data_IF_653568156599
#
_entry.id   IF_653568156599
#
_cell.length_a   1.000
_cell.length_b   1.000
_cell.length_c   1.000
_cell.angle_alpha   90.00
_cell.angle_beta   90.00
_cell.angle_gamma   90.00
#
_symmetry.space_group_name_H-M   'P 1'
#
loop_
_entity.id
_entity.type
_entity.pdbx_description
1 polymer ?
#
# COMPACT_ATOMS: atom_id res chain seq x y z
N UNK A 1 -17.04 -25.02 -9.53
CA UNK A 1 -17.26 -25.07 -7.63
C UNK A 1 -17.11 -23.33 -7.00
N UNK A 2 -15.73 -22.85 -7.33
CA UNK A 2 -16.09 -21.87 -6.70
C UNK A 2 -17.10 -20.73 -7.30
N UNK A 3 -17.52 -20.67 -8.66
CA UNK A 3 -19.05 -19.60 -8.65
C UNK A 3 -20.07 -20.01 -7.86
N UNK A 4 -20.34 -21.13 -7.32
CA UNK A 4 -21.26 -21.87 -6.63
C UNK A 4 -21.08 -21.61 -5.15
N UNK A 5 -19.44 -21.16 -4.78
CA UNK A 5 -19.16 -21.02 -3.25
C UNK A 5 -19.56 -19.18 -3.01
N UNK A 6 -19.03 -18.76 -4.16
CA UNK A 6 -19.52 -17.25 -4.07
C UNK A 6 -21.03 -16.90 -4.18
N UNK A 7 -21.95 -18.29 -5.13
CA UNK A 7 -23.06 -17.39 -4.92
C UNK A 7 -24.15 -17.96 -3.60
N UNK A 8 -23.08 -18.44 -2.77
CA UNK A 8 -23.41 -18.68 -1.64
C UNK A 8 -23.02 -18.01 0.00
N UNK A 9 -22.33 -17.09 -0.90
CA UNK A 9 -21.58 -15.85 0.02
C UNK A 9 -20.75 -16.09 0.80
N UNK A 10 -19.88 -16.90 -0.05
CA UNK A 10 -18.22 -16.79 0.25
C UNK A 10 -17.80 -15.67 -0.57
N UNK A 11 -17.03 -14.87 0.01
CA UNK A 11 -15.67 -13.80 -0.16
C UNK A 11 -14.77 -14.10 -0.59
N UNK A 12 -14.05 -15.03 -0.34
CA UNK A 12 -12.53 -16.00 -0.35
C UNK A 12 -12.69 -17.19 -0.84
N UNK A 13 -12.01 -17.14 -1.51
CA UNK A 13 -11.77 -18.91 -2.00
C UNK A 13 -10.09 -19.46 -2.18
N UNK A 14 -9.85 -20.18 -1.26
CA UNK A 14 -8.15 -20.53 -1.45
C UNK A 14 -8.25 -22.15 -1.92
N UNK A 15 -7.33 -21.92 -3.36
CA UNK A 15 -7.08 -23.29 -3.84
C UNK A 15 -6.81 -24.36 -2.99
N UNK A 16 -6.85 -25.68 -3.39
CA UNK A 16 -6.58 -26.70 -2.33
C UNK A 16 -5.11 -26.98 -2.20
N UNK A 17 -4.06 -26.32 -3.13
CA UNK A 17 -3.33 -26.54 -3.43
C UNK A 17 -2.08 -25.89 -3.08
N UNK A 18 -2.61 -24.30 -2.50
CA UNK A 18 -1.88 -23.50 -1.66
C UNK A 18 -1.85 -23.46 -0.18
N UNK A 19 -0.33 -24.08 0.19
CA UNK A 19 0.42 -24.08 1.42
C UNK A 19 -1.16 -23.30 2.65
N UNK A 20 -0.76 -23.53 3.77
CA UNK A 20 -1.41 -23.16 5.04
C UNK A 20 -0.84 -21.38 5.10
N UNK A 21 0.47 -21.52 4.76
CA UNK A 21 0.89 -19.94 4.29
C UNK A 21 -0.07 -19.33 4.04
N UNK A 22 -0.56 -19.50 2.47
CA UNK A 22 -1.45 -18.82 1.74
C UNK A 22 -2.71 -18.55 2.07
N UNK A 23 -3.11 -19.66 2.88
CA UNK A 23 -4.41 -19.10 4.11
C UNK A 23 -4.56 -18.30 4.94
N UNK A 24 -3.50 -18.69 5.44
CA UNK A 24 -3.25 -17.26 6.42
C UNK A 24 -2.61 -16.01 6.29
N UNK A 25 -2.19 -16.09 5.26
CA UNK A 25 -2.02 -14.46 4.68
C UNK A 25 -2.89 -13.94 3.98
N UNK A 26 -4.60 -14.51 3.67
CA UNK A 26 -5.07 -14.45 2.80
C UNK A 26 -6.14 -13.89 4.48
N UNK A 27 -6.53 -14.98 4.93
CA UNK A 27 -7.17 -14.17 6.16
C UNK A 27 -6.50 -13.02 7.26
N UNK A 28 -5.35 -13.20 6.84
CA UNK A 28 -4.84 -11.09 7.48
C UNK A 28 -4.91 -10.59 6.62
N UNK A 29 -5.13 -10.61 5.51
CA UNK A 29 -5.23 -9.47 4.72
C UNK A 29 -6.76 -9.43 4.67
N UNK A 30 -7.69 -10.33 4.85
CA UNK A 30 -9.17 -10.27 5.50
C UNK A 30 -9.35 -9.23 6.65
N UNK A 31 -8.54 -9.56 7.33
CA UNK A 31 -8.64 -9.25 9.48
C UNK A 31 -8.25 -7.35 8.97
N UNK A 32 -6.87 -7.61 8.38
CA UNK A 32 -6.75 -5.79 7.71
C UNK A 32 -7.66 -5.43 7.43
N UNK A 33 -8.11 -5.60 5.85
CA UNK A 33 -8.99 -5.10 5.39
C UNK A 33 -10.61 -4.70 6.10
N UNK A 34 -10.64 -5.53 7.49
CA UNK A 34 -11.94 -4.84 8.14
C UNK A 34 -11.49 -3.91 8.84
N UNK A 35 -10.26 -3.63 9.55
CA UNK A 35 -9.85 -2.65 10.00
C UNK A 35 -9.44 -1.17 9.12
N UNK A 36 -10.33 -1.18 8.09
CA UNK A 36 -10.21 -0.16 6.88
C UNK A 36 -10.38 1.42 7.71
N UNK A 37 -9.54 2.30 7.45
CA UNK A 37 -9.46 3.76 7.58
C UNK A 37 -10.65 3.81 6.45
N UNK A 38 -11.74 5.18 7.38
CA UNK A 38 -13.16 5.45 6.57
C UNK A 38 -13.02 5.75 5.53
N UNK A 39 -13.67 5.51 4.35
CA UNK A 39 -13.49 6.23 3.34
C UNK A 39 -13.61 7.53 3.66
N UNK A 40 -13.19 8.37 3.05
CA UNK A 40 -13.25 9.78 2.76
C UNK A 40 -13.50 10.58 1.22
N UNK A 41 -14.68 11.45 1.47
CA UNK A 41 -15.20 12.00 0.14
C UNK A 41 -14.99 13.40 0.42
N UNK A 42 -14.57 14.10 -0.76
CA UNK A 42 -14.56 15.29 -1.27
C UNK A 42 -15.58 15.79 -1.74
N UNK A 43 -16.92 16.45 -0.99
CA UNK A 43 -17.87 16.73 -1.80
C UNK A 43 -17.81 18.81 -2.43
N UNK A 44 -17.92 18.80 -3.72
CA UNK A 44 -17.83 20.10 -4.48
C UNK A 44 -19.09 20.21 -4.96
N UNK A 45 -19.62 21.51 -4.27
CA UNK A 45 -20.79 21.53 -4.48
C UNK A 45 -21.46 22.86 -3.63
N UNK A 46 -21.76 24.31 -4.72
CA UNK A 46 -22.12 25.43 -3.85
C UNK A 46 -23.91 25.67 -3.49
N UNK A 47 -24.27 24.48 -3.49
CA UNK A 47 -25.85 24.88 -3.19
C UNK A 47 -25.39 24.04 -1.75
N UNK A 48 -25.73 24.77 -0.67
CA UNK A 48 -26.16 24.32 0.74
C UNK A 48 -26.72 23.46 0.95
N UNK A 49 -27.97 23.11 0.22
CA UNK A 49 -29.38 22.45 0.72
C UNK A 49 -28.70 20.98 0.12
N UNK A 50 -27.98 21.11 -1.26
CA UNK A 50 -27.87 19.98 -1.91
C UNK A 50 -26.41 18.98 -1.30
N UNK A 51 -25.42 20.28 -0.85
CA UNK A 51 -24.28 19.56 0.01
C UNK A 51 -24.60 18.95 1.06
N UNK A 52 -25.58 18.80 1.80
CA UNK A 52 -25.90 18.91 3.26
C UNK A 52 -26.89 17.53 3.19
N UNK A 53 -27.46 17.16 1.87
CA UNK A 53 -28.25 15.95 1.60
C UNK A 53 -27.27 15.26 1.30
N UNK A 54 -26.20 15.22 0.36
CA UNK A 54 -25.36 14.39 0.31
C UNK A 54 -24.74 14.28 1.05
N UNK A 55 -23.87 14.81 2.28
CA UNK A 55 -23.34 14.38 3.66
C UNK A 55 -24.31 13.73 3.94
N UNK A 56 -25.12 13.89 4.53
CA UNK A 56 -26.03 12.92 5.30
C UNK A 56 -26.25 11.35 4.98
N UNK A 57 -26.43 11.03 3.74
CA UNK A 57 -26.45 10.07 2.63
C UNK A 57 -25.43 9.29 2.93
N UNK A 58 -23.90 10.29 2.61
CA UNK A 58 -22.75 9.58 2.93
C UNK A 58 -22.46 9.26 4.47
N UNK A 59 -23.18 9.92 5.05
CA UNK A 59 -22.75 9.76 6.83
C UNK A 59 -23.71 8.80 7.22
N UNK A 60 -25.15 8.38 6.64
CA UNK A 60 -26.14 7.15 6.68
C UNK A 60 -25.43 5.32 6.51
N UNK A 61 -24.14 5.69 5.56
CA UNK A 61 -23.58 4.73 5.23
C UNK A 61 -22.24 4.37 5.60
N UNK A 62 -21.75 5.69 6.86
CA UNK A 62 -20.38 5.16 7.35
C UNK A 62 -19.12 6.11 6.11
N UNK A 63 -19.14 7.00 5.58
CA UNK A 63 -18.77 7.80 4.58
C UNK A 63 -18.68 9.11 5.14
N UNK A 64 -16.86 9.34 5.73
CA UNK A 64 -16.92 10.51 6.33
C UNK A 64 -16.57 11.58 5.06
N UNK A 65 -17.18 12.61 4.54
CA UNK A 65 -17.29 13.83 4.11
C UNK A 65 -17.45 15.08 4.43
N UNK A 66 -16.08 15.75 3.54
CA UNK A 66 -15.71 17.34 3.21
C UNK A 66 -16.42 18.24 2.19
N UNK A 67 -17.40 19.08 2.69
CA UNK A 67 -17.67 20.39 1.57
C UNK A 67 -16.85 21.25 1.18
N UNK A 68 -16.56 21.59 0.01
CA UNK A 68 -15.92 22.64 -0.43
C UNK A 68 -16.89 23.46 -1.54
N UNK A 69 -17.18 24.21 -0.99
CA UNK A 69 -18.68 25.26 -2.09
C UNK A 69 -17.83 26.32 -2.92
N UNK A 70 -16.52 26.59 -2.83
CA UNK A 70 -15.35 27.59 -3.22
C UNK A 70 -14.63 26.40 -4.49
N UNK A 71 -14.70 26.17 -5.70
CA UNK A 71 -13.97 25.68 -6.21
C UNK A 71 -12.04 25.97 -5.92
N UNK A 72 -12.10 27.27 -5.89
CA UNK A 72 -10.84 28.01 -5.75
C UNK A 72 -9.76 27.33 -4.50
N UNK A 73 -10.55 27.13 -3.49
CA UNK A 73 -9.92 26.02 -2.16
C UNK A 73 -9.76 24.48 -2.13
N UNK A 74 -10.02 24.40 -3.49
CA UNK A 74 -10.06 22.44 -3.98
C UNK A 74 -8.79 21.83 -3.63
N UNK A 75 -7.97 22.48 -3.96
CA UNK A 75 -6.08 21.95 -4.05
C UNK A 75 -5.68 22.09 -3.28
N UNK A 76 -5.94 22.96 -2.06
CA UNK A 76 -5.24 23.19 -0.94
C UNK A 76 -6.30 21.96 0.11
N UNK A 77 -7.45 21.73 0.13
CA UNK A 77 -8.34 21.34 0.53
C UNK A 77 -7.76 19.51 0.41
N UNK A 78 -7.26 19.26 -0.50
CA UNK A 78 -7.38 17.84 -1.54
C UNK A 78 -5.56 17.51 -0.56
N UNK A 79 -4.84 18.41 -0.17
CA UNK A 79 -3.29 18.22 0.13
C UNK A 79 -3.95 17.96 1.81
N UNK A 80 -4.57 18.45 2.51
CA UNK A 80 -4.61 18.22 3.92
C UNK A 80 -5.78 17.50 4.68
N UNK A 81 -6.88 17.14 3.30
CA UNK A 81 -8.04 16.53 3.55
C UNK A 81 -7.72 14.94 3.02
N UNK A 82 -6.92 14.63 2.11
CA UNK A 82 -6.76 13.43 1.00
C UNK A 82 -8.14 12.30 1.02
N UNK A 83 -8.88 13.21 -0.17
CA UNK A 83 -10.19 12.31 0.05
C UNK A 83 -9.59 10.94 -1.07
N UNK A 84 -10.56 9.98 -1.03
CA UNK A 84 -10.80 8.74 -1.84
C UNK A 84 -11.31 8.72 -3.05
N UNK A 85 -11.82 9.83 -3.14
CA UNK A 85 -13.16 10.30 -3.86
C UNK A 85 -13.57 11.66 -3.96
N UNK A 86 -14.18 12.05 -5.57
CA UNK A 86 -14.60 13.47 -5.15
C UNK A 86 -16.13 13.34 -5.67
N UNK A 87 -17.21 14.00 -5.07
CA UNK A 87 -18.29 14.18 -5.64
C UNK A 87 -18.16 15.65 -6.17
N UNK A 88 -18.58 15.75 -7.39
CA UNK A 88 -17.92 17.25 -8.48
C UNK A 88 -19.63 17.41 -9.20
N UNK A 89 -19.93 18.82 -8.08
CA UNK A 89 -20.91 19.33 -9.22
C UNK A 89 -20.43 19.71 -10.19
N UNK A 90 -21.39 19.65 -11.41
CA UNK A 90 -21.15 20.02 -13.25
C UNK A 90 -20.90 21.44 -13.07
N UNK A 91 -22.37 22.04 -12.65
CA UNK A 91 -22.23 23.35 -12.79
C UNK A 91 -22.43 23.92 -11.38
N UNK A 92 -21.01 25.08 -11.26
CA UNK A 92 -21.21 25.93 -10.51
C UNK A 92 -20.84 27.45 -10.73
N UNK A 93 -20.84 28.61 -9.88
CA UNK A 93 -20.70 29.79 -10.20
C UNK A 93 -19.15 29.99 -10.53
N UNK A 94 -18.48 30.52 -11.90
CA UNK A 94 -17.15 30.17 -11.88
C UNK A 94 -16.15 29.87 -12.47
N UNK A 95 -16.61 28.36 -12.01
CA UNK A 95 -15.94 27.25 -12.51
C UNK A 95 -16.71 26.19 -12.48
N UNK A 96 -16.95 25.36 -14.05
CA UNK A 96 -17.75 24.48 -13.93
C UNK A 96 -16.89 22.82 -13.21
N UNK A 97 -17.49 21.66 -12.99
CA UNK A 97 -16.79 20.74 -12.81
C UNK A 97 -15.93 20.10 -13.85
N UNK A 98 -15.86 20.32 -14.87
CA UNK A 98 -15.30 19.93 -15.63
C UNK A 98 -13.80 21.12 -15.72
N UNK A 99 -13.85 22.03 -15.98
CA UNK A 99 -12.80 23.12 -15.81
C UNK A 99 -11.83 22.52 -14.36
N UNK A 100 -12.38 22.68 -13.28
CA UNK A 100 -11.93 21.61 -12.10
C UNK A 100 -11.27 19.99 -12.39
N UNK A 101 -11.89 19.39 -13.05
CA UNK A 101 -10.95 18.28 -13.53
C UNK A 101 -9.93 18.45 -14.21
N UNK A 102 -9.96 19.15 -15.44
CA UNK A 102 -8.99 19.26 -16.21
C UNK A 102 -7.11 20.04 -15.19
N UNK A 103 -7.73 20.48 -14.13
CA UNK A 103 -6.79 21.07 -13.51
C UNK A 103 -6.54 20.01 -12.40
N UNK A 104 -6.94 19.44 -11.63
CA UNK A 104 -6.90 18.13 -10.92
C UNK A 104 -5.71 16.92 -11.80
N UNK A 105 -6.50 16.68 -13.13
CA UNK A 105 -6.03 15.85 -14.01
C UNK A 105 -4.03 15.90 -14.12
N UNK A 106 -3.63 17.24 -14.16
CA UNK A 106 -2.18 17.72 -14.00
C UNK A 106 -1.87 17.92 -13.02
N UNK A 107 -2.32 17.91 -11.43
CA UNK A 107 -1.33 17.90 -10.11
C UNK A 107 -1.07 16.50 -10.14
N UNK A 108 0.15 16.08 -9.87
CA UNK A 108 0.90 14.94 -9.37
C UNK A 108 -0.19 14.63 -8.34
N UNK A 109 -0.08 13.20 -8.44
CA UNK A 109 -0.92 12.48 -7.05
C UNK A 109 -2.20 12.27 -7.40
N UNK A 110 -3.08 13.56 -7.84
CA UNK A 110 -4.03 13.13 -8.16
C UNK A 110 -5.17 12.87 -9.48
N UNK A 111 -4.54 12.59 -10.58
CA UNK A 111 -4.78 12.04 -11.74
C UNK A 111 -5.22 10.95 -11.76
N UNK A 112 -5.54 9.77 -10.74
CA UNK A 112 -6.25 8.54 -10.45
C UNK A 112 -7.33 9.24 -9.75
N UNK A 113 -7.26 9.85 -8.94
CA UNK A 113 -8.68 10.12 -7.94
C UNK A 113 -10.06 10.16 -8.93
N UNK A 114 -10.68 9.08 -8.01
CA UNK A 114 -12.12 8.58 -8.60
C UNK A 114 -12.57 10.62 -8.97
N UNK A 115 -13.58 10.79 -9.94
CA UNK A 115 -14.68 11.58 -9.76
C UNK A 115 -16.00 11.67 -10.33
N UNK A 116 -16.89 11.67 -9.56
CA UNK A 116 -18.05 11.13 -9.65
C UNK A 116 -18.93 12.73 -10.04
N UNK A 117 -19.16 13.00 -10.60
CA UNK A 117 -20.01 14.14 -11.29
C UNK A 117 -21.29 14.22 -10.71
N UNK A 118 -22.15 14.88 -10.25
CA UNK A 118 -23.41 15.55 -9.75
C UNK A 118 -24.19 16.43 -10.98
N UNK A 119 -24.92 15.66 -11.71
CA UNK A 119 -25.77 17.02 -12.81
C UNK A 119 -26.92 16.64 -12.42
N UNK A 120 -27.68 17.71 -12.93
CA UNK A 120 -28.87 18.09 -13.29
C UNK A 120 -29.33 17.96 -14.54
N UNK A 121 -28.31 17.67 -15.55
CA UNK A 121 -28.08 17.65 -16.98
C UNK A 121 -28.31 16.56 -17.50
N UNK A 122 -29.53 16.06 -18.60
CA UNK A 122 -29.51 14.68 -19.48
C UNK A 122 -28.75 14.97 -20.81
N UNK A 123 -27.85 16.43 -20.56
CA UNK A 123 -27.52 16.22 -22.22
C UNK A 123 -26.25 15.04 -22.11
N UNK A 124 -26.43 14.40 -23.38
CA UNK A 124 -25.44 13.20 -23.37
C UNK A 124 -23.82 14.05 -23.84
N UNK A 125 -24.21 14.84 -24.84
CA UNK A 125 -23.04 15.51 -24.98
C UNK A 125 -22.36 16.13 -24.40
N UNK A 126 -22.68 16.78 -23.26
CA UNK A 126 -21.55 17.51 -22.21
C UNK A 126 -21.01 15.94 -21.16
N UNK A 127 -21.90 14.79 -21.11
CA UNK A 127 -21.44 14.13 -20.28
C UNK A 127 -20.17 13.13 -20.75
N UNK A 128 -20.19 13.01 -22.39
CA UNK A 128 -19.28 12.37 -22.72
C UNK A 128 -17.97 12.93 -23.11
N UNK A 129 -18.12 14.63 -23.02
CA UNK A 129 -17.12 15.46 -22.77
C UNK A 129 -16.45 15.43 -21.50
N UNK A 130 -17.20 15.25 -20.41
CA UNK A 130 -16.44 15.66 -19.00
C UNK A 130 -15.82 13.76 -18.81
N UNK A 131 -16.60 12.75 -19.59
CA UNK A 131 -15.65 11.71 -19.25
C UNK A 131 -14.36 11.24 -20.29
N UNK A 132 -14.62 12.13 -21.25
CA UNK A 132 -13.11 11.83 -21.97
C UNK A 132 -11.88 13.22 -21.17
N UNK A 133 -12.35 13.64 -20.86
CA UNK A 133 -11.48 15.20 -19.63
C UNK A 133 -11.01 14.50 -18.31
N UNK A 134 -11.62 12.80 -17.84
CA UNK A 134 -11.12 12.38 -16.72
C UNK A 134 -12.15 12.26 -15.24
N UNK A 135 -13.46 12.11 -15.68
CA UNK A 135 -14.34 11.80 -15.00
C UNK A 135 -14.59 10.68 -15.12
N UNK A 136 -15.02 9.62 -14.47
CA UNK A 136 -15.16 8.46 -14.12
C UNK A 136 -16.81 8.03 -13.99
N UNK A 137 -17.54 8.91 -13.79
CA UNK A 137 -19.00 8.68 -13.55
C UNK A 137 -20.06 10.24 -13.80
N UNK A 138 -21.37 9.63 -14.13
CA UNK A 138 -22.35 10.99 -13.75
C UNK A 138 -22.85 10.33 -12.22
N UNK A 139 -24.02 10.66 -11.73
CA UNK A 139 -25.48 10.46 -11.24
C UNK A 139 -26.04 11.58 -11.49
N UNK A 140 -27.41 11.42 -12.18
CA UNK A 140 -28.37 12.78 -12.32
C UNK A 140 -28.85 13.11 -10.87
N UNK A 141 -29.16 14.11 -11.11
CA UNK A 141 -30.11 14.64 -9.67
C UNK A 141 -31.74 14.88 -10.43
N UNK A 142 -32.62 14.45 -9.20
CA UNK A 142 -32.13 13.85 -8.10
C UNK A 142 -31.87 12.62 -8.21
N UNK A 143 -30.87 11.94 -7.22
CA UNK A 143 -30.05 10.74 -6.81
C UNK A 143 -30.72 9.82 -5.77
N UNK A 144 -31.03 8.43 -6.19
CA UNK A 144 -30.75 7.53 -5.09
C UNK A 144 -30.12 7.49 -4.20
N UNK A 145 -30.37 7.43 -2.89
CA UNK A 145 -29.36 7.72 -1.82
C UNK A 145 -28.66 6.02 -1.90
N UNK A 146 -29.31 5.11 -1.99
CA UNK A 146 -28.45 3.90 -1.48
C UNK A 146 -27.63 3.63 -3.37
N UNK A 147 -27.99 4.15 -4.39
CA UNK A 147 -27.52 4.01 -5.39
C UNK A 147 -25.77 4.97 -5.24
N UNK A 148 -26.06 6.37 -5.11
CA UNK A 148 -24.72 7.23 -4.33
C UNK A 148 -23.93 6.35 -4.10
N UNK A 149 -24.48 6.06 -2.60
CA UNK A 149 -23.58 5.36 -1.56
C UNK A 149 -22.93 4.19 -2.33
N UNK A 150 -23.87 3.41 -2.79
CA UNK A 150 -23.45 2.05 -3.40
C UNK A 150 -22.02 2.33 -4.80
N UNK A 151 -22.82 3.43 -5.23
CA UNK A 151 -21.44 3.52 -6.46
C UNK A 151 -20.08 4.68 -6.08
N UNK A 152 -20.41 5.52 -4.89
CA UNK A 152 -18.99 5.81 -4.25
C UNK A 152 -18.63 4.96 -3.85
N UNK A 153 -18.82 3.84 -2.82
CA UNK A 153 -18.21 2.86 -2.28
C UNK A 153 -17.21 1.97 -3.18
N UNK A 154 -18.12 1.65 -4.53
CA UNK A 154 -17.41 0.91 -5.33
C UNK A 154 -16.08 1.29 -6.15
N UNK A 155 -16.00 2.94 -6.12
CA UNK A 155 -15.29 3.58 -6.96
C UNK A 155 -14.04 4.06 -6.30
N UNK A 156 -14.35 4.03 -4.77
CA UNK A 156 -13.29 4.05 -3.88
C UNK A 156 -12.79 2.75 -3.76
N UNK A 157 -13.28 1.54 -3.77
CA UNK A 157 -12.63 0.27 -2.87
C UNK A 157 -11.93 -0.17 -4.67
N UNK A 158 -12.31 0.45 -5.82
CA UNK A 158 -11.37 -0.12 -7.03
C UNK A 158 -10.24 0.56 -6.91
N UNK A 159 -10.57 2.10 -6.50
CA UNK A 159 -9.15 3.08 -6.30
C UNK A 159 -8.33 2.76 -5.48
N UNK A 160 -8.50 2.29 -4.05
CA UNK A 160 -7.56 1.51 -3.21
C UNK A 160 -6.84 0.73 -3.44
N UNK A 161 -8.08 -0.30 -4.23
CA UNK A 161 -6.97 -1.82 -4.83
C UNK A 161 -6.10 -1.48 -5.78
N UNK A 162 -6.58 -0.36 -7.00
CA UNK A 162 -5.79 0.15 -7.88
C UNK A 162 -4.26 0.86 -7.40
N UNK A 163 -4.15 1.71 -6.03
CA UNK A 163 -3.09 1.96 -5.02
C UNK A 163 -2.56 0.50 -4.52
N UNK A 164 -3.45 -0.06 -4.26
CA UNK A 164 -2.37 -1.26 -3.63
C UNK A 164 -1.68 -2.11 -4.43
N UNK A 165 -2.41 -2.53 -6.03
CA UNK A 165 -1.33 -3.03 -6.61
C UNK A 165 -0.37 -2.45 -7.44
N UNK A 166 -0.63 -0.78 -7.46
CA UNK A 166 0.73 -0.26 -7.59
C UNK A 166 1.96 0.13 -7.49
N UNK A 167 1.52 -0.20 -5.49
CA UNK A 167 2.31 -0.11 -4.20
C UNK A 167 2.97 -1.50 -3.50
N UNK A 168 2.64 -2.37 -3.62
CA UNK A 168 2.78 -3.97 -3.07
C UNK A 168 3.36 -4.56 -4.00
N UNK A 169 4.12 -5.85 -4.16
CA UNK A 169 4.62 -6.64 -4.43
C UNK A 169 3.59 -8.10 -4.54
N UNK A 170 3.18 -8.24 -5.45
CA UNK A 170 2.04 -9.59 -5.90
C UNK A 170 2.58 -10.86 -5.16
N UNK A 171 3.66 -11.30 -4.90
CA UNK A 171 3.91 -12.67 -4.51
C UNK A 171 3.75 -12.06 -3.00
N UNK A 172 3.84 -11.20 -2.56
CA UNK A 172 4.32 -10.99 -0.83
C UNK A 172 3.82 -10.31 -0.33
N UNK A 173 2.50 -9.53 -0.98
CA UNK A 173 1.90 -8.42 -0.38
C UNK A 173 2.45 -7.13 0.19
N UNK A 174 3.67 -7.47 0.20
CA UNK A 174 4.80 -6.04 0.90
C UNK A 174 4.70 -5.34 0.26
N UNK A 175 5.24 -3.73 0.94
CA UNK A 175 5.84 -3.13 -0.77
C UNK A 175 6.68 -3.24 -1.28
N UNK A 176 6.28 -2.60 -2.84
CA UNK A 176 7.53 -3.27 -3.71
C UNK A 176 8.70 -2.29 -3.43
N UNK A 177 9.54 -2.58 -4.41
CA UNK A 177 10.46 -1.16 -4.30
C UNK A 177 10.51 0.17 -5.09
N UNK A 178 9.21 1.07 -5.53
CA UNK A 178 9.25 2.05 -5.55
C UNK A 178 8.44 2.86 -4.39
N UNK A 179 7.32 2.04 -4.11
CA UNK A 179 6.61 2.23 -2.46
C UNK A 179 7.72 2.48 -1.38
N UNK A 180 8.60 1.33 -1.46
CA UNK A 180 9.57 1.13 -0.09
C UNK A 180 10.37 2.51 0.26
N UNK A 181 11.08 2.53 -1.36
CA UNK A 181 11.92 3.85 -0.99
C UNK A 181 11.01 5.02 -0.76
N UNK A 182 9.67 5.58 -1.82
CA UNK A 182 8.79 6.48 -1.11
C UNK A 182 8.73 6.58 0.10
N UNK A 183 8.57 5.31 0.97
CA UNK A 183 8.13 5.30 1.63
C UNK A 183 9.54 5.57 3.70
N UNK A 184 10.33 5.02 2.87
CA UNK A 184 11.51 4.87 3.50
C UNK A 184 12.15 7.23 3.56
N UNK A 185 12.12 7.13 2.29
CA UNK A 185 12.09 8.88 2.25
C UNK A 185 11.56 9.32 3.06
N UNK A 186 10.12 9.55 3.10
CA UNK A 186 9.84 10.07 4.36
C UNK A 186 9.38 9.72 5.38
N UNK A 187 10.32 8.68 6.13
CA UNK A 187 10.44 8.30 7.23
C UNK A 187 12.12 9.21 7.70
N UNK A 188 12.53 8.76 6.65
CA UNK A 188 14.12 9.83 6.58
C UNK A 188 13.84 11.66 7.01
N UNK A 189 13.02 12.20 6.06
CA UNK A 189 12.65 13.47 6.09
C UNK A 189 11.95 13.76 7.04
N UNK A 190 10.91 13.30 7.68
CA UNK A 190 10.56 13.24 9.23
C UNK A 190 11.13 13.06 10.47
N UNK A 191 12.45 12.67 10.21
CA UNK A 191 12.76 12.34 11.82
C UNK A 191 13.49 13.15 12.42
N UNK A 192 12.88 13.42 13.79
CA UNK A 192 13.51 14.35 14.69
C UNK A 192 14.76 14.30 14.74
N UNK A 193 15.49 15.52 15.19
CA UNK A 193 16.83 15.89 15.62
C UNK A 193 17.77 14.70 16.09
N UNK A 194 17.47 14.28 17.32
CA UNK A 194 17.62 12.97 18.28
C UNK A 194 17.20 12.14 17.93
N UNK A 195 16.43 11.62 16.57
CA UNK A 195 15.15 10.56 16.50
C UNK A 195 16.43 9.29 15.65
N UNK A 196 16.10 7.96 15.93
CA UNK A 196 16.93 6.86 15.27
C UNK A 196 16.13 6.08 14.00
N UNK A 197 16.32 5.95 13.40
CA UNK A 197 16.11 5.13 12.41
C UNK A 197 17.21 4.22 11.77
N UNK A 198 16.38 2.81 11.65
CA UNK A 198 17.67 2.00 11.22
C UNK A 198 17.42 1.01 9.93
N UNK A 199 17.52 1.26 9.07
CA UNK A 199 17.54 0.12 7.85
C UNK A 199 18.72 -0.84 7.54
N UNK A 200 17.84 -2.23 7.32
CA UNK A 200 18.26 -3.53 7.19
C UNK A 200 17.92 -3.98 5.31
N UNK A 201 18.97 -4.38 4.96
CA UNK A 201 19.42 -4.79 3.37
C UNK A 201 19.42 -6.10 4.07
N UNK A 202 18.02 -7.28 3.49
CA UNK A 202 18.05 -8.67 3.50
C UNK A 202 18.43 -9.25 2.16
N UNK A 203 18.99 -10.05 2.19
CA UNK A 203 18.72 -11.19 0.73
C UNK A 203 18.70 -13.06 1.64
N UNK A 204 17.90 -13.73 0.47
CA UNK A 204 18.08 -14.80 0.95
C UNK A 204 19.42 -15.63 0.37
N UNK A 205 20.48 -16.16 1.61
CA UNK A 205 21.07 -17.13 1.23
C UNK A 205 20.62 -18.24 -0.15
N UNK A 206 21.46 -18.49 -0.97
CA UNK A 206 22.00 -19.11 -2.09
C UNK A 206 20.06 -19.42 -2.78
N UNK A 207 19.82 -18.12 -2.86
CA UNK A 207 18.10 -18.34 -3.70
C UNK A 207 18.19 -19.10 -5.29
N UNK A 208 19.33 -18.81 -5.55
CA UNK A 208 19.18 -19.24 -6.93
C UNK A 208 19.30 -20.92 -6.65
N UNK A 209 20.29 -21.03 -5.97
CA UNK A 209 20.38 -22.84 -5.61
C UNK A 209 19.19 -23.51 -5.21
N UNK A 210 18.44 -23.33 -4.46
CA UNK A 210 16.71 -23.50 -4.40
C UNK A 210 15.95 -23.50 -5.28
N UNK A 211 15.97 -22.55 -6.20
CA UNK A 211 15.63 -22.51 -7.14
C UNK A 211 15.90 -23.21 -8.33
N UNK A 212 17.01 -23.72 -8.73
CA UNK A 212 17.92 -24.32 -9.42
C UNK A 212 17.82 -26.47 -8.91
N UNK A 213 17.43 -25.88 -7.95
CA UNK A 213 17.06 -27.36 -7.25
C UNK A 213 15.61 -28.05 -7.25
N UNK A 214 15.00 -26.79 -6.78
CA UNK A 214 13.67 -27.53 -6.15
C UNK A 214 12.60 -26.50 -7.26
N UNK A 215 13.30 -26.00 -8.32
CA UNK A 215 12.11 -25.09 -9.11
C UNK A 215 11.79 -23.83 -8.56
N UNK A 216 11.07 -22.97 -9.20
CA UNK A 216 10.97 -21.55 -9.07
C UNK A 216 9.38 -21.16 -7.79
N UNK A 217 8.50 -22.67 -8.27
CA UNK A 217 7.24 -22.35 -6.96
C UNK A 217 8.06 -23.19 -5.66
N UNK A 218 9.26 -23.51 -5.84
CA UNK A 218 9.57 -23.54 -3.97
C UNK A 218 10.27 -22.50 -3.27
N UNK A 219 10.58 -21.55 -4.67
CA UNK A 219 11.60 -20.37 -4.20
C UNK A 219 10.66 -19.31 -3.71
N UNK A 220 9.27 -19.30 -4.64
CA UNK A 220 8.39 -18.43 -4.31
C UNK A 220 7.62 -18.68 -2.59
N UNK A 221 7.61 -19.78 -2.33
CA UNK A 221 7.41 -20.31 -1.12
C UNK A 221 8.44 -19.78 -0.46
N UNK A 222 9.22 -20.07 -0.13
CA UNK A 222 10.47 -19.22 0.73
C UNK A 222 10.59 -17.94 0.81
N UNK A 223 10.42 -17.57 -0.73
CA UNK A 223 9.87 -15.72 -0.34
C UNK A 223 8.67 -15.36 0.41
N UNK A 224 7.96 -16.07 0.30
CA UNK A 224 6.45 -15.68 0.82
C UNK A 224 6.44 -16.34 2.44
N UNK A 225 7.31 -17.21 2.79
CA UNK A 225 7.27 -17.32 4.34
C UNK A 225 8.08 -16.97 5.11
N UNK A 226 9.30 -15.65 4.14
CA UNK A 226 10.30 -14.56 4.98
C UNK A 226 9.18 -13.38 4.97
N UNK A 227 8.41 -13.19 4.06
CA UNK A 227 7.70 -11.93 3.99
C UNK A 227 6.83 -12.51 5.29
N UNK A 228 5.91 -13.27 5.53
CA UNK A 228 4.68 -13.81 6.29
C UNK A 228 5.85 -13.35 7.84
N UNK A 229 6.97 -14.20 7.93
CA UNK A 229 7.61 -14.38 9.21
C UNK A 229 7.83 -12.61 9.87
N UNK A 230 8.61 -11.77 8.57
CA UNK A 230 8.74 -10.35 8.59
C UNK A 230 7.44 -9.85 9.13
N UNK A 231 6.38 -9.94 8.67
CA UNK A 231 5.51 -9.29 9.07
C UNK A 231 4.64 -9.70 10.46
N UNK A 232 4.89 -10.81 10.66
CA UNK A 232 4.37 -11.15 12.40
C UNK A 232 5.54 -10.60 13.03
N UNK A 233 6.57 -10.60 12.88
CA UNK A 233 7.71 -10.06 14.07
C UNK A 233 8.30 -8.42 13.64
N UNK A 234 7.66 -7.96 13.06
CA UNK A 234 7.96 -6.63 12.44
C UNK A 234 6.05 -5.42 13.79
N UNK A 235 6.45 -4.97 13.67
CA UNK A 235 5.21 -3.58 14.08
C UNK A 235 4.53 -2.90 12.90
N UNK A 236 3.75 -2.22 12.99
CA UNK A 236 2.87 -1.78 11.87
C UNK A 236 3.59 -0.10 11.55
N UNK A 237 4.33 0.41 12.36
CA UNK A 237 5.22 1.25 12.21
C UNK A 237 6.47 1.29 11.32
N UNK A 238 6.78 -0.13 11.75
CA UNK A 238 7.90 -0.61 10.48
C UNK A 238 7.57 -0.61 9.53
N UNK A 239 8.95 -0.09 8.68
CA UNK A 239 8.60 -0.48 6.88
C UNK A 239 8.92 -1.94 6.68
N UNK A 240 8.58 -2.58 5.96
CA UNK A 240 8.63 -3.77 5.15
C UNK A 240 8.27 -3.86 3.63
N UNK A 241 9.33 -4.25 3.23
CA UNK A 241 9.55 -4.13 1.84
C UNK A 241 10.27 -5.40 0.94
N UNK A 242 9.37 -5.63 -0.07
CA UNK A 242 10.70 -6.49 -1.12
C UNK A 242 11.10 -5.56 -1.74
N UNK A 243 12.67 -5.57 -2.16
CA UNK A 243 13.31 -4.19 -2.43
C UNK A 243 14.04 -5.17 -4.38
N UNK A 244 14.27 -6.51 -3.70
CA UNK A 244 14.02 -7.29 -5.29
C UNK A 244 13.93 -8.62 -5.52
N UNK A 245 14.59 -9.35 -6.50
CA UNK A 245 13.82 -10.75 -6.55
C UNK A 245 14.11 -11.95 -4.81
N UNK A 246 14.80 -11.64 -4.43
CA UNK A 246 14.47 -12.21 -3.06
C UNK A 246 15.26 -11.77 -2.13
N UNK A 247 14.98 -10.40 -2.26
CA UNK A 247 15.41 -8.70 -1.96
C UNK A 247 15.11 -8.54 -0.92
N UNK A 248 14.58 -7.81 0.16
CA UNK A 248 13.84 -7.58 1.48
C UNK A 248 14.42 -5.98 1.85
N UNK A 249 14.24 -4.95 2.29
CA UNK A 249 14.23 -3.92 2.80
C UNK A 249 13.61 -3.81 4.02
N UNK A 250 14.32 -3.73 5.31
CA UNK A 250 13.29 -2.93 6.39
C UNK A 250 13.31 -1.62 6.93
N UNK A 251 13.12 -0.24 7.77
CA UNK A 251 12.80 0.45 8.23
C UNK A 251 12.39 0.26 9.68
N UNK A 252 13.30 0.55 10.70
CA UNK A 252 13.02 0.36 12.12
C UNK A 252 12.85 1.83 12.41
N UNK A 253 11.91 2.25 12.54
CA UNK A 253 11.72 3.90 13.47
C UNK A 253 11.92 3.69 14.86
N UNK A 254 12.36 5.02 15.77
CA UNK A 254 13.17 4.79 17.07
C UNK A 254 13.35 3.85 17.57
N UNK A 255 14.22 2.92 16.77
CA UNK A 255 14.82 1.51 17.37
C UNK A 255 16.52 2.21 17.35
N UNK A 256 17.04 1.83 18.34
CA UNK A 256 18.59 2.25 18.75
C UNK A 256 19.30 0.73 17.82
N UNK A 257 20.64 1.30 17.13
CA UNK A 257 21.33 0.13 16.59
C UNK A 257 21.34 -1.17 16.93
N UNK A 258 21.43 -1.06 18.51
CA UNK A 258 21.52 -2.52 19.26
C UNK A 258 20.43 -3.58 19.28
N UNK A 259 19.43 -2.14 19.49
CA UNK A 259 18.08 -3.34 19.51
C UNK A 259 17.37 -3.77 17.69
N UNK A 260 17.38 -2.92 17.22
CA UNK A 260 17.47 -3.13 15.46
C UNK A 260 18.33 -4.29 14.96
N UNK A 261 19.28 -4.45 15.35
CA UNK A 261 20.52 -5.50 15.23
C UNK A 261 19.22 -6.96 15.86
N UNK A 262 19.23 -7.07 17.62
CA UNK A 262 18.80 -8.12 18.11
C UNK A 262 17.24 -8.55 17.84
N UNK A 263 16.72 -7.76 17.04
CA UNK A 263 15.37 -7.41 15.97
C UNK A 263 15.41 -8.51 14.77
N UNK A 264 16.63 -8.08 14.03
CA UNK A 264 17.21 -8.67 12.45
C UNK A 264 17.42 -10.29 12.84
N UNK A 265 18.54 -10.27 13.73
CA UNK A 265 19.21 -11.21 14.59
C UNK A 265 18.27 -12.37 14.74
N UNK A 266 16.69 -12.08 15.73
CA UNK A 266 16.10 -12.78 15.90
C UNK A 266 14.88 -13.35 14.92
N UNK A 267 14.99 -12.77 13.84
CA UNK A 267 14.57 -12.90 12.58
C UNK A 267 14.88 -13.91 11.91
N UNK A 268 16.76 -13.92 11.76
CA UNK A 268 17.09 -14.67 10.79
C UNK A 268 17.10 -16.15 11.91
N UNK A 269 17.65 -16.19 13.17
CA UNK A 269 17.19 -17.47 13.93
C UNK A 269 15.65 -18.04 13.24
N UNK A 270 14.87 -17.55 13.47
CA UNK A 270 13.36 -17.92 13.41
C UNK A 270 12.89 -18.53 11.84
N UNK A 271 14.01 -18.03 11.15
CA UNK A 271 13.74 -18.15 9.70
C UNK A 271 14.70 -19.28 8.98
N UNK A 272 15.39 -19.32 10.02
CA UNK A 272 16.96 -20.44 9.82
C UNK A 272 16.12 -21.99 9.92
N UNK A 273 15.22 -22.01 11.05
CA UNK A 273 14.56 -23.23 11.82
C UNK A 273 13.00 -23.14 11.24
N UNK A 274 12.64 -22.73 10.41
CA UNK A 274 11.05 -22.78 9.45
C UNK A 274 11.49 -23.92 8.23
N UNK A 275 10.57 -24.97 8.11
CA UNK A 275 10.47 -25.76 7.49
C UNK A 275 10.03 -25.00 5.95
N UNK A 276 10.25 -25.09 4.99
CA UNK A 276 9.79 -25.53 3.98
C UNK A 276 9.44 -26.50 3.08
N UNK A 277 8.37 -26.89 2.75
CA UNK A 277 7.87 -28.05 1.85
C UNK A 277 7.84 -28.13 0.67
N UNK A 278 8.54 -29.43 0.50
CA UNK A 278 8.47 -29.59 -0.98
C UNK A 278 7.71 -31.15 -1.25
N UNK A 279 7.87 -31.62 -2.28
CA UNK A 279 7.24 -32.63 -3.62
C UNK A 279 8.15 -34.00 -2.28
N UNK A 280 9.52 -34.06 -2.28
CA UNK A 280 10.62 -34.92 -1.83
C UNK A 280 10.49 -34.74 0.14
N UNK A 281 9.88 -33.83 0.26
CA UNK A 281 10.67 -33.06 1.63
C UNK A 281 10.58 -32.06 2.53
N UNK A 282 11.46 -31.58 2.94
CA UNK A 282 11.65 -30.11 3.95
C UNK A 282 12.95 -29.51 3.61
N UNK A 283 12.98 -28.79 2.64
CA UNK A 283 14.14 -27.63 2.88
C UNK A 283 14.33 -26.91 4.36
N UNK A 284 15.59 -26.03 4.89
CA UNK A 284 15.79 -24.69 5.28
C UNK A 284 16.22 -23.76 4.26
N UNK A 285 16.07 -22.61 4.56
CA UNK A 285 17.02 -21.79 4.00
C UNK A 285 17.14 -20.35 4.97
N UNK A 286 18.42 -19.78 5.09
CA UNK A 286 18.68 -18.78 5.52
C UNK A 286 18.69 -17.41 5.17
N UNK A 287 19.11 -16.47 5.60
CA UNK A 287 19.63 -14.98 5.15
C UNK A 287 20.96 -14.44 5.80
N UNK A 288 21.38 -13.72 4.78
CA UNK A 288 22.34 -12.30 5.49
C UNK A 288 21.45 -10.80 5.51
N UNK A 289 21.54 -10.24 6.36
CA UNK A 289 21.54 -8.85 6.84
C UNK A 289 22.31 -8.21 6.88
N UNK A 290 22.00 -6.48 6.26
CA UNK A 290 23.42 -5.80 6.29
C UNK A 290 22.70 -4.14 7.29
N UNK A 291 22.91 -3.66 8.34
CA UNK A 291 21.85 -3.02 8.89
C UNK A 291 22.73 -1.67 8.91
N UNK A 292 22.14 -0.34 8.60
CA UNK A 292 22.99 1.17 8.45
C UNK A 292 21.93 1.70 9.68
N UNK A 293 22.25 2.77 10.40
CA UNK A 293 21.66 3.04 11.54
C UNK A 293 21.92 4.96 10.67
N UNK A 294 20.51 6.06 11.15
CA UNK A 294 20.88 7.29 10.86
C UNK A 294 21.65 8.30 11.67
N UNK A 295 22.46 7.73 12.67
CA UNK A 295 23.30 8.10 13.78
C UNK A 295 24.86 8.42 12.73
N UNK A 296 24.86 7.99 11.66
CA UNK A 296 26.02 8.11 10.66
C UNK A 296 25.30 8.38 9.54
N UNK A 297 24.45 7.87 8.66
CA UNK A 297 23.94 7.84 7.33
C UNK A 297 22.46 8.92 7.30
N UNK A 298 23.09 10.38 6.89
CA UNK A 298 21.50 11.54 7.53
C UNK A 298 21.00 10.73 6.61
N UNK A 299 20.92 10.45 5.11
CA UNK A 299 19.86 10.51 3.97
C UNK A 299 19.18 9.28 3.95
N UNK A 300 18.24 8.74 3.32
CA UNK A 300 17.76 7.60 3.12
C UNK A 300 18.47 7.10 1.76
N UNK A 301 19.28 7.47 0.96
CA UNK A 301 20.21 6.93 0.37
C UNK A 301 21.46 6.50 0.93
N UNK A 302 21.95 7.03 1.95
CA UNK A 302 23.19 7.02 2.13
C UNK A 302 22.58 5.90 3.10
N UNK A 303 21.44 5.69 3.75
CA UNK A 303 21.43 4.14 4.98
C UNK A 303 21.07 3.41 3.95
N UNK A 304 20.83 3.28 2.97
CA UNK A 304 20.27 2.04 1.73
C UNK A 304 21.72 1.66 0.92
N UNK A 305 22.58 2.32 1.06
CA UNK A 305 23.75 2.39 0.51
C UNK A 305 25.02 1.57 1.01
N UNK A 306 24.80 1.92 2.62
CA UNK A 306 25.53 1.76 3.80
C UNK A 306 24.78 0.09 3.96
N UNK A 307 23.65 0.13 4.09
CA UNK A 307 23.08 -1.25 4.63
C UNK A 307 23.41 -2.38 3.35
N UNK A 308 23.70 -1.71 2.01
CA UNK A 308 23.89 -3.03 1.24
C UNK A 308 25.34 -3.39 1.23
N UNK A 309 26.10 -2.50 1.41
CA UNK A 309 27.60 -2.73 1.54
C UNK A 309 27.41 -3.30 2.71
N UNK A 310 27.22 -3.33 3.97
CA UNK A 310 27.26 -4.39 4.96
C UNK A 310 26.41 -5.66 4.65
N UNK A 311 25.20 -5.73 4.01
CA UNK A 311 24.59 -7.09 3.39
C UNK A 311 26.15 -7.97 2.68
N UNK A 312 26.92 -6.87 1.76
CA UNK A 312 27.76 -8.11 0.86
C UNK A 312 28.56 -8.64 1.73
N UNK A 313 28.67 -7.64 2.46
CA UNK A 313 29.64 -7.95 3.79
C UNK A 313 29.47 -9.32 4.54
N UNK A 314 28.11 -9.44 5.27
CA UNK A 314 27.47 -10.63 5.88
C UNK A 314 27.92 -11.49 4.45
N UNK A 315 27.25 -11.50 3.51
CA UNK A 315 27.57 -12.56 2.38
C UNK A 315 28.98 -13.40 2.42
N UNK A 316 30.20 -12.02 2.29
CA UNK A 316 31.70 -12.67 1.98
C UNK A 316 31.85 -13.59 3.00
N UNK A 317 31.46 -12.73 4.31
CA UNK A 317 31.53 -13.47 6.10
C UNK A 317 31.38 -14.56 6.52
N UNK A 318 30.50 -15.17 5.21
CA UNK A 318 29.99 -16.81 5.19
C UNK A 318 28.31 -16.88 5.58
N UNK A 319 28.01 -15.69 5.20
CA UNK A 319 26.26 -15.88 4.88
C UNK A 319 25.94 -15.83 6.65
N UNK A 320 24.14 -16.36 6.61
CA UNK A 320 23.47 -16.32 7.72
C UNK A 320 23.58 -15.93 9.14
N UNK A 321 24.23 -14.19 8.80
CA UNK A 321 24.40 -13.46 9.84
C UNK A 321 24.00 -12.14 9.66
N UNK A 322 23.89 -11.11 10.34
CA UNK A 322 23.47 -9.52 10.44
C UNK A 322 25.06 -9.41 10.73
N UNK A 323 25.27 -7.96 9.57
CA UNK A 323 26.53 -6.91 9.42
C UNK A 323 26.07 -5.70 9.74
N UNK A 324 26.67 -5.10 10.85
CA UNK A 324 26.27 -3.62 11.04
C UNK A 324 27.07 -2.84 10.14
N UNK A 325 26.58 -1.80 9.54
CA UNK A 325 27.94 -0.69 8.28
C UNK A 325 28.48 -0.10 9.72
N UNK A 326 29.80 -0.32 9.54
CA UNK A 326 30.61 0.79 10.30
C UNK A 326 30.68 2.47 9.54
N UNK A 327 30.86 3.11 10.73
CA UNK A 327 31.31 4.16 10.09
C UNK A 327 32.46 4.55 9.52
N UNK A 328 32.56 4.90 8.51
CA UNK A 328 34.10 5.13 8.22
C UNK A 328 34.18 6.26 8.54
#
# INVERSE_FOLDING_TARGET
PVVLLMRAGIDVTVPREEGASSVLTRMLDLVQTREQEKYRVLIVEDSRVAAVVIQRTLAEHSIDSLVVADPASLLETLSSYRPDLILMDMYMPRFNGVEATRVLRQVSGYQALPIVYLSSESDIGMQVEALRLGGDQFLTKPFNPVVLAAVVRTKIERYRDALRSTRTDGLTGLLNHTASKARLKAMADALPAHGNLCVAMIDIDHFKSINDTYGHPVGDQVIRNLAWLLKGRLRSTDLIGRYGGEEFILALPDAPPDRARVVIERILRDFAVLPHAHNEGTLFATFSAGLACSLHYPTSAELTEAADRALLEAKRRGRNQVVMACST
#
